data_IF_222658031623
#
_entry.id   IF_222658031623
#
_cell.length_a   1.000
_cell.length_b   1.000
_cell.length_c   1.000
_cell.angle_alpha   90.00
_cell.angle_beta   90.00
_cell.angle_gamma   90.00
#
_symmetry.space_group_name_H-M   'P 1'
#
loop_
_entity.id
_entity.type
_entity.pdbx_description
1 polymer ?
#
# COMPACT_ATOMS: atom_id res chain seq x y z
N UNK A 1 -43.76 -13.10 -6.75
CA UNK A 1 -42.66 -12.24 -7.14
C UNK A 1 -41.95 -11.89 -5.92
N UNK A 2 -40.81 -12.63 -6.53
CA UNK A 2 -39.71 -13.08 -5.30
C UNK A 2 -39.15 -12.02 -4.28
N UNK A 3 -39.52 -12.18 -2.64
CA UNK A 3 -39.15 -11.76 -1.81
C UNK A 3 -37.62 -12.21 -1.56
N UNK A 4 -36.51 -12.10 -1.46
CA UNK A 4 -35.39 -12.28 -1.34
C UNK A 4 -35.13 -12.99 -0.17
N UNK A 5 -34.80 -14.31 0.50
CA UNK A 5 -34.42 -14.53 1.63
C UNK A 5 -33.19 -14.43 2.28
N UNK A 6 -32.79 -13.39 2.36
CA UNK A 6 -30.83 -13.36 3.18
C UNK A 6 -31.38 -12.68 4.59
N UNK A 7 -31.38 -14.18 5.34
CA UNK A 7 -31.04 -14.32 6.32
C UNK A 7 -30.29 -12.81 7.04
N UNK A 8 -30.59 -12.26 8.12
CA UNK A 8 -30.11 -11.62 8.86
C UNK A 8 -28.75 -12.09 9.39
N UNK A 9 -27.84 -12.20 8.82
CA UNK A 9 -26.37 -12.36 9.84
C UNK A 9 -26.26 -10.71 10.02
N UNK A 10 -26.45 -10.57 11.11
CA UNK A 10 -25.37 -9.36 12.40
C UNK A 10 -24.29 -9.24 12.41
N UNK A 11 -23.30 -9.41 11.02
CA UNK A 11 -22.09 -8.77 11.36
C UNK A 11 -22.31 -7.78 12.27
N UNK A 12 -21.95 -8.01 12.95
CA UNK A 12 -21.60 -6.46 14.32
C UNK A 12 -20.12 -6.27 13.46
N UNK A 13 -20.22 -5.22 12.70
CA UNK A 13 -18.69 -4.61 12.23
C UNK A 13 -18.78 -3.74 13.73
N UNK A 14 -17.72 -4.19 14.40
CA UNK A 14 -17.01 -3.65 15.30
C UNK A 14 -16.40 -2.94 14.45
N UNK A 15 -16.73 -1.83 13.54
CA UNK A 15 -15.79 -0.42 13.70
C UNK A 15 -15.44 -0.06 14.62
N UNK A 16 -13.46 -0.90 14.45
CA UNK A 16 -12.92 -0.55 15.44
C UNK A 16 -12.44 0.93 15.42
N UNK A 17 -13.15 1.39 16.33
CA UNK A 17 -13.43 3.32 16.63
C UNK A 17 -11.49 3.52 17.24
N UNK A 18 -11.24 4.14 16.78
CA UNK A 18 -9.78 4.85 17.17
C UNK A 18 -9.10 4.19 18.55
N UNK A 19 -8.42 3.44 18.14
CA UNK A 19 -6.87 3.25 18.66
C UNK A 19 -6.17 4.24 18.26
N UNK A 20 -5.58 4.91 19.13
CA UNK A 20 -4.67 5.77 17.98
C UNK A 20 -3.22 5.15 18.71
N UNK A 21 -3.26 4.14 17.12
CA UNK A 21 -2.20 3.92 16.37
C UNK A 21 -1.48 5.33 16.41
N UNK A 22 -0.18 5.49 16.88
CA UNK A 22 0.15 6.63 16.45
C UNK A 22 0.53 7.47 15.43
N UNK A 23 -0.48 8.33 15.19
CA UNK A 23 -1.01 8.70 13.39
C UNK A 23 0.05 10.10 13.29
N UNK A 24 1.54 8.82 12.69
CA UNK A 24 2.19 9.88 11.81
C UNK A 24 2.16 10.99 10.86
N UNK A 25 1.76 12.17 11.42
CA UNK A 25 1.43 13.27 9.95
C UNK A 25 2.47 13.76 9.33
N UNK A 26 1.83 13.65 8.14
CA UNK A 26 3.23 14.69 7.41
C UNK A 26 3.20 15.57 7.03
N UNK A 27 4.15 16.37 7.79
CA UNK A 27 4.13 17.84 8.24
C UNK A 27 4.11 18.68 6.93
N UNK A 28 4.24 18.29 5.33
CA UNK A 28 3.80 18.90 4.55
C UNK A 28 2.49 19.27 3.96
N UNK A 29 1.88 17.86 4.25
CA UNK A 29 -0.06 18.28 3.26
C UNK A 29 -0.92 17.63 5.17
N UNK A 30 -0.50 17.95 5.93
CA UNK A 30 -1.03 17.32 7.13
C UNK A 30 -1.91 16.06 7.34
N UNK A 31 -1.58 15.15 6.63
CA UNK A 31 -1.96 13.68 6.25
C UNK A 31 -1.39 12.82 7.17
N UNK A 32 -2.49 12.19 8.01
CA UNK A 32 -2.20 11.30 8.98
C UNK A 32 -2.19 9.57 8.26
N UNK A 33 -1.06 9.00 8.76
CA UNK A 33 -0.33 7.91 8.39
C UNK A 33 -0.61 7.15 9.76
N UNK A 34 -0.95 5.54 9.59
CA UNK A 34 -1.03 4.86 10.39
C UNK A 34 0.47 3.93 10.95
N UNK A 35 1.17 4.34 9.93
CA UNK A 35 2.98 3.79 10.24
C UNK A 35 3.59 4.92 9.50
N UNK A 36 5.38 4.87 10.16
CA UNK A 36 6.29 5.62 9.49
C UNK A 36 6.52 5.33 7.93
N UNK A 37 6.36 3.30 7.79
CA UNK A 37 6.73 3.26 5.81
C UNK A 37 5.31 3.54 5.57
N UNK A 38 4.13 4.22 5.75
CA UNK A 38 3.47 4.52 4.92
C UNK A 38 3.19 5.86 4.78
N UNK A 39 3.72 6.80 5.47
CA UNK A 39 4.57 8.31 5.73
C UNK A 39 5.54 8.47 4.45
N UNK A 40 6.74 7.59 4.49
CA UNK A 40 7.68 7.90 3.84
C UNK A 40 7.43 7.44 2.43
N UNK A 41 6.52 6.30 2.31
CA UNK A 41 6.17 6.19 0.79
C UNK A 41 5.01 7.37 0.31
N UNK A 42 4.34 7.63 0.86
CA UNK A 42 3.86 8.95 0.72
C UNK A 42 4.56 10.20 0.52
N UNK A 43 5.50 10.90 1.56
CA UNK A 43 6.27 11.59 1.09
C UNK A 43 7.35 11.08 -0.84
N UNK A 44 7.61 9.97 -0.76
CA UNK A 44 8.38 9.54 -1.30
C UNK A 44 7.95 10.29 -2.59
N UNK A 45 6.29 9.05 -2.99
CA UNK A 45 5.62 9.63 -4.16
C UNK A 45 5.23 10.54 -4.66
N UNK A 46 4.92 11.69 -3.40
CA UNK A 46 3.75 12.65 -3.74
C UNK A 46 4.35 14.08 -3.63
N UNK A 47 5.75 14.37 -2.69
CA UNK A 47 6.58 15.33 -1.97
C UNK A 47 7.97 14.94 -2.72
N UNK A 48 8.54 14.31 -2.60
CA UNK A 48 9.88 13.99 -3.21
C UNK A 48 10.57 13.35 -4.53
N UNK A 49 9.19 12.90 -4.62
CA UNK A 49 9.23 12.16 -6.71
C UNK A 49 9.98 11.29 -6.58
N UNK A 50 10.45 10.66 -5.26
CA UNK A 50 12.02 9.96 -5.48
C UNK A 50 11.26 7.95 -5.31
N UNK A 51 11.81 7.37 -6.15
CA UNK A 51 11.40 6.08 -6.25
C UNK A 51 12.82 5.58 -5.78
N UNK A 52 13.47 5.24 -3.78
CA UNK A 52 14.68 4.70 -3.91
C UNK A 52 15.06 2.74 -4.36
N UNK A 53 13.49 2.41 -4.95
CA UNK A 53 14.01 0.90 -5.02
C UNK A 53 13.74 0.98 -6.84
N UNK A 54 14.95 0.48 -7.34
CA UNK A 54 14.85 0.36 -8.61
C UNK A 54 14.91 -0.61 -9.34
N UNK A 55 14.57 -1.47 -10.05
CA UNK A 55 14.73 -3.08 -10.21
C UNK A 55 15.74 -2.80 -11.36
N UNK A 56 17.20 -3.10 -11.04
CA UNK A 56 18.27 -3.24 -12.22
C UNK A 56 18.09 -3.92 -13.23
N UNK A 57 17.12 -4.86 -13.97
CA UNK A 57 16.85 -5.37 -14.74
C UNK A 57 15.96 -4.78 -15.52
N UNK A 58 14.91 -3.93 -15.37
CA UNK A 58 14.16 -3.13 -16.31
C UNK A 58 14.07 -1.87 -15.83
N UNK A 59 15.14 -0.86 -14.83
CA UNK A 59 15.14 0.36 -14.69
C UNK A 59 14.07 0.99 -14.02
N UNK A 60 13.28 0.07 -13.92
CA UNK A 60 11.47 0.58 -13.26
C UNK A 60 11.96 1.21 -11.91
N UNK A 61 10.99 2.11 -11.26
CA UNK A 61 11.42 2.44 -9.53
C UNK A 61 9.91 2.24 -9.18
N UNK A 62 10.36 2.19 -7.90
CA UNK A 62 9.09 1.44 -6.57
C UNK A 62 9.59 2.52 -5.52
N UNK A 63 8.02 2.59 -5.17
CA UNK A 63 8.23 3.76 -3.82
C UNK A 63 8.30 2.73 -2.44
N UNK A 64 8.10 1.39 -2.42
CA UNK A 64 8.71 0.22 -1.89
C UNK A 64 9.65 -0.97 -1.95
N UNK A 65 10.00 -1.38 -0.82
CA UNK A 65 10.74 -2.55 -1.31
C UNK A 65 9.89 -3.46 -1.57
N UNK A 66 8.61 -3.68 -1.07
CA UNK A 66 7.87 -4.69 -1.52
C UNK A 66 7.16 -5.07 -2.14
N UNK A 67 7.32 -3.49 -3.01
CA UNK A 67 6.46 -3.47 -4.55
C UNK A 67 7.82 -3.97 -5.22
N UNK A 68 9.12 -3.80 -5.28
CA UNK A 68 10.18 -4.34 -6.05
C UNK A 68 10.00 -5.58 -6.14
N UNK A 69 10.05 -6.48 -4.36
CA UNK A 69 10.43 -7.72 -4.40
C UNK A 69 9.55 -8.85 -5.25
N UNK A 70 8.04 -8.25 -5.01
CA UNK A 70 6.74 -8.50 -5.64
C UNK A 70 6.80 -8.60 -7.34
N UNK A 71 7.65 -7.16 -7.77
CA UNK A 71 7.92 -6.86 -9.24
C UNK A 71 9.10 -8.04 -10.01
N UNK A 72 9.98 -8.53 -8.94
CA UNK A 72 11.36 -9.13 -9.43
C UNK A 72 10.65 -10.88 -8.86
N UNK A 73 9.59 -11.04 -8.08
CA UNK A 73 9.67 -12.15 -8.20
C UNK A 73 8.37 -13.23 -8.90
N UNK A 74 7.56 -12.24 -9.10
CA UNK A 74 6.03 -12.50 -9.74
C UNK A 74 5.89 -11.76 -10.63
N UNK A 75 6.51 -10.67 -11.41
CA UNK A 75 6.06 -10.26 -12.17
C UNK A 75 7.32 -9.91 -13.13
N UNK A 76 8.15 -10.45 -12.98
CA UNK A 76 9.73 -10.59 -13.37
C UNK A 76 9.79 -11.96 -13.44
N UNK A 77 9.46 -13.11 -12.95
CA UNK A 77 9.81 -14.63 -13.56
C UNK A 77 9.98 -14.74 -14.85
N UNK A 78 11.56 -14.87 -15.61
CA UNK A 78 11.79 -15.17 -16.64
C UNK A 78 11.93 -14.33 -17.54
N UNK A 79 12.78 -13.26 -17.40
CA UNK A 79 13.61 -12.94 -19.21
C UNK A 79 14.64 -13.62 -18.98
N UNK A 80 13.83 -15.39 -19.66
CA UNK A 80 15.33 -15.92 -20.28
C UNK A 80 14.68 -15.70 -22.00
N UNK A 81 16.00 -14.63 -22.61
CA UNK A 81 15.79 -14.41 -23.87
C UNK A 81 17.08 -15.31 -24.00
N UNK A 82 16.82 -16.42 -24.26
CA UNK A 82 17.74 -17.72 -24.07
C UNK A 82 16.86 -18.69 -25.32
#
# INVERSE_FOLDING_TARGET
>A
MLGSPFSAVGLKFASKSRTPVGNIECEVCGKRFPSRRSLQGHMNSFHLHQKPYICQKCNRSFAYQTSLYFHERLCYPKIDFT
#
